data_IF_846695318007
#
_entry.id   IF_846695318007
#
_cell.length_a   1.000
_cell.length_b   1.000
_cell.length_c   1.000
_cell.angle_alpha   90.00
_cell.angle_beta   90.00
_cell.angle_gamma   90.00
#
_symmetry.space_group_name_H-M   'P 1'
#
loop_
_entity.id
_entity.type
_entity.pdbx_description
1 polymer ?
#
# COMPACT_ATOMS: atom_id res chain seq x y z
N UNK A 1 4.15 -14.86 -5.01
CA UNK A 1 2.72 -14.92 -5.22
C UNK A 1 1.93 -13.17 -5.76
N UNK A 2 1.57 -13.24 -6.57
CA UNK A 2 1.70 -11.98 -7.60
C UNK A 2 -0.36 -11.70 -6.88
N UNK A 3 -0.39 -10.66 -6.75
CA UNK A 3 -1.32 -9.59 -5.91
C UNK A 3 -1.98 -8.85 -6.92
N UNK A 4 -2.68 -8.52 -7.24
CA UNK A 4 -3.27 -7.56 -8.00
C UNK A 4 -4.90 -6.97 -7.33
N UNK A 5 -4.28 -5.90 -6.50
CA UNK A 5 -4.84 -4.79 -5.81
C UNK A 5 -5.92 -3.58 -6.29
N UNK A 6 -6.44 -3.04 -6.39
CA UNK A 6 -7.74 -1.69 -7.12
C UNK A 6 -6.54 -0.48 -6.96
N UNK A 7 -6.02 -0.11 -6.18
CA UNK A 7 -4.82 0.56 -5.74
C UNK A 7 -3.20 0.18 -6.18
N UNK A 8 -2.96 -0.89 -5.29
CA UNK A 8 -1.77 -1.50 -5.33
C UNK A 8 -1.52 -2.88 -5.83
N UNK A 9 -0.54 -3.27 -6.72
CA UNK A 9 -0.24 -4.29 -7.50
C UNK A 9 0.59 -4.92 -7.47
N UNK A 10 1.60 -6.08 -6.83
CA UNK A 10 2.71 -6.14 -6.61
C UNK A 10 2.60 -8.23 -6.68
N UNK A 11 3.53 -8.10 -5.89
CA UNK A 11 4.17 -9.55 -6.22
C UNK A 11 4.99 -9.81 -4.38
N UNK A 12 4.06 -11.14 -3.46
CA UNK A 12 4.68 -11.45 -2.09
C UNK A 12 5.91 -12.19 -2.50
N UNK A 13 7.11 -11.75 -1.86
CA UNK A 13 7.97 -13.10 -1.89
C UNK A 13 8.04 -13.62 -0.83
N UNK A 14 7.85 -14.67 -0.55
CA UNK A 14 7.67 -15.64 0.98
C UNK A 14 8.88 -15.84 1.57
N UNK A 15 10.03 -15.99 0.70
CA UNK A 15 11.66 -16.32 1.23
C UNK A 15 12.21 -15.01 1.91
N UNK A 16 11.98 -14.05 1.45
CA UNK A 16 12.22 -12.85 2.37
C UNK A 16 11.02 -11.88 3.11
N UNK A 17 9.97 -12.86 3.47
CA UNK A 17 8.66 -11.87 4.32
C UNK A 17 8.85 -10.61 3.61
N UNK A 18 8.58 -10.56 2.23
CA UNK A 18 8.79 -9.00 1.98
C UNK A 18 7.29 -8.73 0.53
N UNK A 19 7.07 -8.02 0.37
CA UNK A 19 6.01 -7.34 -0.82
C UNK A 19 6.73 -6.54 -1.97
N UNK A 20 6.68 -6.63 -2.57
CA UNK A 20 7.28 -5.71 -3.76
C UNK A 20 5.79 -4.99 -4.46
N UNK A 21 5.72 -3.97 -4.47
CA UNK A 21 4.77 -3.09 -4.68
C UNK A 21 5.35 -2.97 -6.76
N UNK A 22 4.69 -3.19 -7.39
CA UNK A 22 5.18 -2.73 -8.86
C UNK A 22 3.92 -1.87 -9.08
N UNK A 23 3.10 -1.56 -8.70
CA UNK A 23 2.05 -0.69 -9.40
C UNK A 23 1.33 0.14 -8.09
N UNK A 24 1.12 1.37 -7.93
CA UNK A 24 0.09 2.33 -7.25
C UNK A 24 -0.49 3.39 -7.74
N UNK A 25 -1.84 2.89 -7.87
CA UNK A 25 -2.93 3.32 -9.01
C UNK A 25 -2.37 3.28 -10.40
N UNK A 26 -1.94 4.34 -10.82
CA UNK A 26 -1.52 4.38 -12.68
C UNK A 26 0.05 5.00 -12.63
N UNK A 27 0.57 4.63 -10.79
CA UNK A 27 1.96 4.76 -11.55
C UNK A 27 2.60 3.54 -11.30
N UNK A 28 3.65 3.26 -11.96
CA UNK A 28 4.62 2.02 -12.07
C UNK A 28 5.64 2.23 -10.77
N UNK A 29 6.03 1.61 -9.94
CA UNK A 29 7.01 1.91 -9.38
C UNK A 29 7.39 0.49 -8.60
N UNK A 30 8.44 0.33 -7.88
CA UNK A 30 8.95 -1.10 -7.65
C UNK A 30 9.71 -0.56 -6.17
N UNK A 31 8.69 -1.02 -5.44
CA UNK A 31 8.93 -0.52 -4.13
C UNK A 31 8.53 -1.93 -2.67
N UNK A 32 9.65 -2.07 -2.45
CA UNK A 32 9.86 -3.16 -1.39
C UNK A 32 9.05 -2.42 0.05
N UNK A 33 8.28 -3.29 0.78
CA UNK A 33 7.47 -3.14 1.79
C UNK A 33 7.30 -4.46 2.75
N UNK A 34 7.90 -4.15 4.13
CA UNK A 34 7.79 -5.38 4.66
C UNK A 34 6.46 -5.24 5.84
N UNK A 35 6.69 -6.49 6.58
CA UNK A 35 5.19 -6.17 7.39
C UNK A 35 4.79 -5.08 8.51
N UNK A 36 6.08 -4.57 9.11
CA UNK A 36 5.99 -3.52 10.23
C UNK A 36 5.95 -2.48 9.65
N UNK A 37 6.24 -2.18 8.15
CA UNK A 37 6.19 -0.47 7.88
C UNK A 37 4.80 -1.18 6.82
N UNK A 38 4.30 -2.10 6.10
CA UNK A 38 2.84 -2.26 5.89
C UNK A 38 1.82 -1.99 6.83
N UNK A 39 2.14 -2.67 8.03
CA UNK A 39 1.40 -2.23 9.44
C UNK A 39 1.22 -0.34 9.95
N UNK A 40 2.47 -0.38 10.17
CA UNK A 40 2.29 1.10 10.06
C UNK A 40 2.30 2.23 8.93
N UNK A 41 2.00 1.84 7.45
CA UNK A 41 1.04 2.56 6.77
C UNK A 41 -0.56 2.39 6.82
N UNK A 42 -0.70 1.29 6.76
CA UNK A 42 -2.01 0.44 7.08
C UNK A 42 -2.67 1.45 8.66
N UNK A 43 -1.82 1.53 9.34
CA UNK A 43 -2.47 2.19 10.84
C UNK A 43 -2.88 3.48 10.36
N UNK A 44 -1.61 4.39 10.42
CA UNK A 44 -1.78 5.85 9.59
C UNK A 44 -2.76 5.71 8.57
N UNK A 45 -3.43 5.22 7.41
CA UNK A 45 -4.20 5.24 6.89
C UNK A 45 -5.35 5.22 7.33
N UNK A 46 -5.53 4.56 7.90
CA UNK A 46 -6.82 4.10 8.66
C UNK A 46 -7.11 5.18 9.98
N UNK A 47 -6.06 5.72 10.96
CA UNK A 47 -6.48 6.46 11.42
C UNK A 47 -6.88 8.10 10.51
N UNK A 48 -6.68 8.29 9.43
CA UNK A 48 -7.01 9.29 8.25
C UNK A 48 -8.02 8.76 7.48
N UNK A 49 -8.61 7.87 7.12
CA UNK A 49 -9.31 7.59 6.10
C UNK A 49 -10.75 7.93 6.05
N UNK A 50 -11.01 9.22 7.04
CA UNK A 50 -12.06 9.65 7.28
C UNK A 50 -12.00 11.45 7.01
N UNK A 51 -10.58 11.58 6.56
CA UNK A 51 -10.03 12.80 5.91
C UNK A 51 -11.09 13.47 4.78
N UNK A 52 -11.88 14.44 4.43
CA UNK A 52 -12.88 14.62 3.29
C UNK A 52 -11.44 15.46 2.55
N UNK A 53 -10.16 15.48 2.47
CA UNK A 53 -8.96 15.76 2.04
C UNK A 53 -8.20 15.10 1.04
N UNK A 54 -8.45 13.74 1.63
CA UNK A 54 -7.68 12.92 1.23
C UNK A 54 -6.41 12.30 1.93
N UNK A 55 -5.23 11.75 1.52
CA UNK A 55 -4.29 11.51 1.69
C UNK A 55 -3.03 11.85 1.14
N UNK A 56 -1.96 12.27 1.66
CA UNK A 56 -0.57 11.64 0.63
C UNK A 56 0.08 10.90 0.82
N UNK A 57 0.71 10.24 0.01
CA UNK A 57 1.91 9.08 0.87
C UNK A 57 2.98 9.26 -0.47
N UNK A 58 3.93 8.96 0.18
CA UNK A 58 5.45 9.21 -0.62
C UNK A 58 5.88 7.43 -0.78
N UNK A 59 5.53 7.62 -2.16
CA UNK A 59 6.70 6.35 -2.72
C UNK A 59 7.90 6.70 -2.75
N UNK A 60 8.57 5.94 -2.14
CA UNK A 60 10.47 6.02 -1.99
C UNK A 60 11.01 7.02 -1.81
N UNK A 61 10.55 8.10 -0.69
CA UNK A 61 10.62 9.35 -0.39
C UNK A 61 11.07 10.24 -1.83
N UNK A 62 10.51 9.95 -2.83
CA UNK A 62 10.85 10.83 -4.26
C UNK A 62 9.62 11.59 -5.30
N UNK A 63 8.44 10.58 -4.40
CA UNK A 63 7.57 10.99 -4.94
C UNK A 63 6.12 11.04 -4.53
N UNK A 64 5.03 12.37 -4.37
CA UNK A 64 4.25 11.98 -3.51
C UNK A 64 2.89 11.93 -4.44
N UNK A 65 2.47 11.02 -4.00
CA UNK A 65 0.67 10.14 -4.71
C UNK A 65 0.03 11.09 -3.78
N UNK A 66 -1.44 12.13 -4.08
CA UNK A 66 -2.23 11.96 -3.68
C UNK A 66 -3.60 11.17 -3.59
N UNK A 67 -4.30 10.58 -2.79
CA UNK A 67 -5.01 9.72 -2.54
C UNK A 67 -6.30 10.59 -1.80
N UNK A 68 -7.32 10.24 -2.87
CA UNK A 68 -8.52 10.62 -2.63
C UNK A 68 -9.61 9.88 -1.22
N UNK A 69 -10.23 10.30 -0.82
CA UNK A 69 -10.53 9.24 0.54
C UNK A 69 -10.93 8.36 0.02
N UNK A 70 -11.58 8.17 -1.23
CA UNK A 70 -12.17 6.56 -1.87
C UNK A 70 -11.01 5.82 -2.40
N UNK A 71 -10.00 6.43 -2.39
CA UNK A 71 -8.73 5.45 -2.57
C UNK A 71 -7.84 5.18 -1.53
N UNK A 72 -7.87 5.95 -0.63
CA UNK A 72 -7.34 6.02 1.16
C UNK A 72 -8.38 4.52 1.49
N UNK A 73 -9.66 4.58 0.84
CA UNK A 73 -10.45 3.41 1.80
C UNK A 73 -9.96 1.76 0.83
N UNK A 74 -9.63 1.99 -0.46
CA UNK A 74 -9.34 0.88 -1.25
C UNK A 74 -7.84 0.63 -1.11
N UNK A 75 -7.15 1.48 -0.96
CA UNK A 75 -5.39 1.27 -0.63
C UNK A 75 -5.46 0.39 0.85
N UNK A 76 -6.44 0.62 1.65
CA UNK A 76 -6.66 0.13 3.08
C UNK A 76 -6.95 -1.77 3.01
N UNK A 77 -7.94 -1.84 2.33
CA UNK A 77 -8.60 -2.42 1.73
C UNK A 77 -7.23 -4.00 1.14
N UNK A 78 -6.49 -2.84 0.30
CA UNK A 78 -5.53 -3.86 -0.37
C UNK A 78 -4.88 -3.95 0.37
N UNK A 79 -3.50 -3.32 1.05
CA UNK A 79 -3.03 -3.31 2.51
C UNK A 79 -3.59 -4.76 3.69
N UNK A 80 -4.29 -4.64 3.69
CA UNK A 80 -5.52 -5.68 5.18
C UNK A 80 -5.31 -7.02 3.82
N UNK A 81 -5.40 -7.16 2.76
CA UNK A 81 -5.04 -8.77 2.06
C UNK A 81 -3.67 -8.61 2.37
N UNK A 82 -2.80 -7.73 1.58
CA UNK A 82 -1.30 -8.29 1.95
C UNK A 82 -0.82 -8.47 3.44
N UNK A 83 -1.11 -8.09 3.97
CA UNK A 83 -1.10 -8.85 5.80
C UNK A 83 -1.36 -9.82 5.51
N UNK A 84 -2.14 -10.18 5.13
CA UNK A 84 -2.62 -11.56 5.79
C UNK A 84 -1.86 -12.66 4.68
N UNK A 85 -0.93 -12.23 3.91
CA UNK A 85 0.21 -13.08 3.62
C UNK A 85 1.39 -13.13 4.41
N UNK A 86 1.77 -12.18 5.35
CA UNK A 86 2.93 -12.94 5.98
C UNK A 86 2.32 -13.34 7.23
N UNK A 87 3.87 -14.43 7.38
CA UNK A 87 3.48 -15.11 8.42
C UNK A 87 4.44 -15.30 9.38
#
# INVERSE_FOLDING_TARGET
>A
MLLTGNIISGEFDERVNEFSIQKVKHFTTESSIKENQLKSLHDYLKKHQNDADGQIITLYDQMPIRLSQEEVNLIINDLEKIQTMYH
#
